data_IF_149440376497
#
_entry.id   IF_149440376497
#
_cell.length_a   1.000
_cell.length_b   1.000
_cell.length_c   1.000
_cell.angle_alpha   90.00
_cell.angle_beta   90.00
_cell.angle_gamma   90.00
#
_symmetry.space_group_name_H-M   'P 1'
#
loop_
_entity.id
_entity.type
_entity.pdbx_description
1 polymer ?
#
# COMPACT_ATOMS: atom_id res chain seq x y z
N UNK A 1 -6.22 -14.38 -23.31
CA UNK A 1 -6.61 -14.79 -22.10
C UNK A 1 -7.65 -14.10 -21.55
N UNK A 2 -8.94 -14.81 -20.95
CA UNK A 2 -10.61 -14.22 -21.09
C UNK A 2 -11.07 -14.40 -20.01
N UNK A 3 -10.30 -13.67 -18.79
CA UNK A 3 -10.75 -13.47 -17.49
C UNK A 3 -12.36 -13.47 -17.52
N UNK A 4 -13.24 -13.30 -16.88
CA UNK A 4 -14.81 -13.21 -16.86
C UNK A 4 -14.99 -12.84 -15.52
N UNK A 5 -14.70 -13.22 -14.33
CA UNK A 5 -14.55 -12.62 -12.64
C UNK A 5 -13.97 -11.56 -12.52
N UNK A 6 -13.32 -10.84 -13.34
CA UNK A 6 -12.57 -9.35 -13.00
C UNK A 6 -13.73 -7.94 -13.46
N UNK A 7 -13.67 -7.62 -12.37
CA UNK A 7 -14.86 -6.19 -12.39
C UNK A 7 -13.26 -5.00 -12.36
N UNK A 8 -13.43 -4.17 -12.56
CA UNK A 8 -12.37 -3.08 -12.87
C UNK A 8 -13.27 -1.90 -12.39
N UNK A 9 -13.32 -0.68 -11.42
CA UNK A 9 -13.69 0.45 -11.20
C UNK A 9 -13.73 1.21 -10.85
N UNK A 10 -14.05 2.24 -11.36
CA UNK A 10 -13.06 3.74 -10.48
C UNK A 10 -13.84 3.88 -9.06
N UNK A 11 -12.54 3.93 -8.11
CA UNK A 11 -12.84 4.22 -6.53
C UNK A 11 -13.31 5.67 -6.80
N UNK A 12 -12.85 5.99 -7.14
CA UNK A 12 -13.07 8.12 -7.39
C UNK A 12 -12.80 8.49 -5.84
N UNK A 13 -13.44 9.14 -5.46
CA UNK A 13 -13.03 9.83 -3.83
C UNK A 13 -13.26 8.44 -2.28
N UNK A 14 -13.97 7.39 -2.99
CA UNK A 14 -13.58 6.65 -1.66
C UNK A 14 -12.94 5.67 -2.22
N UNK A 15 -12.71 4.45 -0.97
CA UNK A 15 -11.98 3.59 -1.18
C UNK A 15 -13.01 2.41 -1.34
N UNK A 16 -12.67 1.32 -2.18
CA UNK A 16 -13.55 -0.15 -2.19
C UNK A 16 -14.76 -0.13 -3.09
N UNK A 17 -15.81 -0.88 -3.36
CA UNK A 17 -16.51 -0.83 -3.80
C UNK A 17 -17.96 -1.13 -2.78
N UNK A 18 -18.77 -0.43 -2.02
CA UNK A 18 -19.43 -0.54 -1.14
C UNK A 18 -20.71 -1.01 -2.13
N UNK A 19 -21.06 -0.92 -2.89
CA UNK A 19 -22.32 -1.42 -3.63
C UNK A 19 -22.07 -2.89 -4.06
N UNK A 20 -20.76 -3.82 -3.82
CA UNK A 20 -20.54 -5.36 -4.24
C UNK A 20 -20.17 -5.74 -3.05
N UNK A 21 -20.00 -5.06 -1.89
CA UNK A 21 -19.92 -5.49 -0.45
C UNK A 21 -21.21 -6.31 -0.02
N UNK A 22 -20.92 -6.97 1.07
CA UNK A 22 -19.87 -7.61 1.34
C UNK A 22 -18.57 -8.31 1.31
N UNK A 23 -17.49 -8.58 1.54
CA UNK A 23 -16.20 -8.56 0.80
C UNK A 23 -15.77 -10.41 1.72
N UNK A 24 -15.50 -11.33 1.61
CA UNK A 24 -14.77 -11.99 2.47
C UNK A 24 -13.73 -11.58 2.37
N UNK A 25 -12.91 -10.72 1.48
CA UNK A 25 -11.44 -11.03 1.67
C UNK A 25 -11.23 -8.98 0.51
N UNK A 26 -10.07 -8.58 1.65
CA UNK A 26 -9.79 -7.24 0.78
C UNK A 26 -8.07 -7.38 1.07
N UNK A 27 -7.49 -6.99 -0.50
CA UNK A 27 -6.26 -7.09 -0.55
C UNK A 27 -5.96 -5.56 -0.78
N UNK A 28 -5.05 -4.52 -0.18
CA UNK A 28 -4.88 -3.54 -0.56
C UNK A 28 -3.03 -3.18 -1.06
N UNK A 29 -2.94 -3.11 -2.16
CA UNK A 29 -1.26 -2.87 -2.59
C UNK A 29 -0.88 -1.39 -2.67
N UNK A 30 -0.81 -1.05 -1.79
CA UNK A 30 -0.80 0.36 -1.40
C UNK A 30 -0.78 0.57 0.14
N UNK A 31 0.14 1.31 0.40
CA UNK A 31 0.38 2.10 2.28
C UNK A 31 -0.86 2.72 2.64
N UNK A 32 -1.05 2.91 3.50
CA UNK A 32 -1.91 3.59 4.64
C UNK A 32 -1.12 4.07 5.93
N UNK A 33 -1.61 5.33 6.06
CA UNK A 33 -1.40 5.44 7.53
C UNK A 33 -1.29 5.16 8.70
N UNK A 34 -2.21 4.68 9.01
CA UNK A 34 -3.47 4.34 9.89
C UNK A 34 -4.41 3.16 9.15
N UNK A 35 -5.25 2.41 9.55
CA UNK A 35 -6.19 1.43 9.03
C UNK A 35 -7.46 1.82 8.50
N UNK A 36 -8.10 1.99 6.99
CA UNK A 36 -8.84 2.43 6.94
C UNK A 36 -10.39 2.23 7.28
N UNK A 37 -10.58 2.27 8.42
CA UNK A 37 -12.23 1.35 9.19
C UNK A 37 -13.32 1.46 7.69
N UNK A 38 -13.82 2.51 7.28
CA UNK A 38 -14.06 2.09 5.97
C UNK A 38 -14.08 0.97 4.87
N UNK A 39 -12.71 0.28 4.88
CA UNK A 39 -12.43 -0.59 4.22
C UNK A 39 -12.75 -1.78 5.49
N UNK A 40 -13.16 -2.08 6.70
CA UNK A 40 -13.06 -2.56 7.26
C UNK A 40 -14.54 -3.22 7.39
N UNK A 41 -15.59 -2.17 7.41
CA UNK A 41 -17.29 -2.15 7.18
C UNK A 41 -17.12 -3.14 6.11
N UNK A 42 -16.52 -3.19 4.92
CA UNK A 42 -16.90 -3.71 4.00
C UNK A 42 -16.63 -5.22 3.69
N UNK A 43 -15.89 -5.70 4.59
CA UNK A 43 -15.83 -7.40 5.03
C UNK A 43 -17.26 -7.96 5.88
N UNK A 44 -17.14 -9.09 5.85
CA UNK A 44 -17.87 -10.03 6.56
C UNK A 44 -17.20 -10.19 7.55
N UNK A 45 -18.84 -10.50 8.60
CA UNK A 45 -17.89 -11.06 10.47
C UNK A 45 -17.03 -12.57 9.34
N UNK A 46 -15.70 -12.65 10.16
CA UNK A 46 -14.75 -13.36 10.13
C UNK A 46 -13.75 -13.60 8.95
N UNK A 47 -14.20 -11.83 8.51
CA UNK A 47 -13.35 -11.28 6.57
C UNK A 47 -12.14 -11.20 6.67
N UNK A 48 -11.05 -11.19 6.00
CA UNK A 48 -9.88 -10.52 6.20
C UNK A 48 -9.32 -9.77 5.54
N UNK A 49 -8.69 -8.59 5.96
CA UNK A 49 -7.80 -7.64 5.17
C UNK A 49 -6.40 -7.61 5.11
N UNK A 50 -5.54 -7.26 4.04
CA UNK A 50 -4.07 -7.53 3.95
C UNK A 50 -3.91 -6.23 3.85
N UNK A 51 -3.01 -5.69 4.37
CA UNK A 51 -3.07 -4.15 4.06
C UNK A 51 -1.79 -3.38 4.78
N UNK A 52 -0.98 -2.48 3.83
CA UNK A 52 0.84 -2.09 4.40
C UNK A 52 0.01 -0.95 5.49
N UNK A 53 -0.05 -1.19 6.75
CA UNK A 53 0.35 0.00 7.50
C UNK A 53 1.41 0.58 8.24
N UNK A 54 1.69 2.21 7.73
CA UNK A 54 2.43 3.04 8.69
C UNK A 54 3.03 3.95 8.08
N UNK A 55 4.49 4.53 8.48
CA UNK A 55 4.96 5.97 7.60
C UNK A 55 5.30 5.08 6.02
N UNK A 56 5.31 6.59 5.13
CA UNK A 56 5.75 6.50 4.04
C UNK A 56 7.19 5.90 3.65
N UNK A 57 7.39 4.33 2.80
CA UNK A 57 9.10 4.48 2.91
C UNK A 57 9.63 3.35 3.81
N UNK A 58 8.69 2.83 4.78
CA UNK A 58 8.53 2.20 5.98
C UNK A 58 7.28 1.42 6.75
N UNK A 59 6.19 0.87 5.41
CA UNK A 59 5.03 0.42 6.13
C UNK A 59 5.32 -1.17 6.70
N UNK A 60 4.39 -1.62 7.55
CA UNK A 60 4.25 -3.09 7.57
C UNK A 60 3.25 -3.50 7.03
N UNK A 61 3.17 -4.74 6.32
CA UNK A 61 2.45 -5.63 5.58
C UNK A 61 1.48 -6.07 7.24
N UNK A 62 0.12 -5.84 7.28
CA UNK A 62 -1.01 -6.26 8.56
C UNK A 62 -1.51 -7.23 7.77
N UNK A 63 -2.75 -8.28 8.75
CA UNK A 63 -3.67 -8.82 8.47
C UNK A 63 -4.31 -8.76 9.82
N UNK A 64 -5.86 -8.12 9.00
CA UNK A 64 -6.90 -7.62 10.02
C UNK A 64 -8.29 -8.68 9.70
N UNK A 65 -8.19 -9.67 11.04
CA UNK A 65 -9.30 -10.17 10.50
C UNK A 65 -10.37 -9.95 11.37
N UNK A 66 -11.81 -9.46 10.96
CA UNK A 66 -12.58 -8.89 11.34
C UNK A 66 -13.60 -10.16 12.27
N UNK A 67 -14.48 -9.70 13.41
CA UNK A 67 -14.84 -10.60 14.47
C UNK A 67 -15.95 -9.67 14.71
N UNK A 68 -16.83 -10.83 15.95
CA UNK A 68 -18.50 -10.07 16.16
C UNK A 68 -18.47 -8.85 17.45
N UNK A 69 -16.90 -9.05 17.59
CA UNK A 69 -16.67 -8.27 19.27
C UNK A 69 -15.67 -7.45 18.44
N UNK A 70 -14.89 -7.14 17.29
CA UNK A 70 -13.51 -6.11 17.33
C UNK A 70 -12.70 -6.68 15.99
N UNK A 71 -11.77 -6.06 16.26
CA UNK A 71 -10.98 -6.84 15.10
C UNK A 71 -9.33 -7.27 15.29
N UNK A 72 -8.77 -8.60 15.11
CA UNK A 72 -7.79 -8.65 15.61
C UNK A 72 -6.65 -8.65 14.41
N UNK A 73 -5.14 -8.12 14.77
CA UNK A 73 -4.54 -7.92 13.71
C UNK A 73 -3.04 -8.41 14.39
N UNK A 74 -2.68 -8.70 12.91
CA UNK A 74 -1.19 -9.95 12.73
C UNK A 74 -0.09 -8.82 12.31
N UNK A 75 0.72 -8.29 12.41
CA UNK A 75 1.77 -7.67 11.79
C UNK A 75 2.70 -9.33 11.10
N UNK A 76 2.49 -8.77 9.47
CA UNK A 76 3.12 -10.23 8.70
C UNK A 76 4.94 -9.31 8.13
N UNK A 77 5.17 -8.50 8.72
CA UNK A 77 6.70 -8.12 8.82
C UNK A 77 6.69 -6.84 7.44
N UNK A 78 7.96 -5.93 7.08
CA UNK A 78 8.15 -4.75 6.37
C UNK A 78 7.60 -5.34 5.06
N UNK A 79 7.41 -3.83 4.64
CA UNK A 79 6.80 -4.11 3.18
C UNK A 79 7.65 -2.46 2.33
N UNK A 80 7.69 -2.63 0.92
CA UNK A 80 7.78 -1.45 0.47
C UNK A 80 6.53 -1.30 -0.86
N UNK A 81 5.87 -0.24 -0.55
CA UNK A 81 4.50 0.03 -1.19
C UNK A 81 4.31 1.34 -1.39
N UNK A 82 3.88 2.25 -2.92
CA UNK A 82 3.00 2.92 -2.94
C UNK A 82 2.47 3.47 -1.80
N UNK A 83 2.15 5.24 -1.66
CA UNK A 83 0.70 5.70 -1.08
C UNK A 83 -0.32 4.94 -1.09
N UNK A 84 -1.37 4.98 -0.12
CA UNK A 84 -2.48 4.89 -0.50
C UNK A 84 -3.42 5.96 -0.51
N UNK A 85 -3.87 6.47 -1.71
CA UNK A 85 -4.53 7.87 -1.20
C UNK A 85 -6.37 8.23 -1.69
N UNK A 86 -6.75 8.57 -0.66
CA UNK A 86 -8.45 8.54 -0.52
C UNK A 86 -8.63 8.78 1.01
N UNK A 87 -9.75 8.63 1.26
CA UNK A 87 -10.74 8.98 2.39
C UNK A 87 -10.11 8.14 3.31
N UNK A 88 -9.94 8.51 4.44
CA UNK A 88 -9.05 7.68 5.38
C UNK A 88 -7.42 7.79 5.59
N UNK A 89 -7.15 7.46 4.55
CA UNK A 89 -5.44 6.71 4.11
C UNK A 89 -5.19 8.81 3.87
N UNK A 90 -3.83 8.34 3.04
CA UNK A 90 -3.21 10.06 2.66
C UNK A 90 -4.14 10.84 2.13
N UNK A 91 -3.66 12.28 1.99
CA UNK A 91 -4.44 13.18 1.20
C UNK A 91 -3.86 12.97 -0.40
N UNK A 92 -4.26 13.59 -1.17
CA UNK A 92 -4.08 13.77 -2.60
C UNK A 92 -3.27 14.96 -3.05
N UNK A 93 -2.96 15.90 -1.67
CA UNK A 93 -1.85 16.93 -2.17
C UNK A 93 -0.38 16.39 -1.40
N UNK A 94 -0.13 14.80 -0.99
CA UNK A 94 0.39 14.68 -0.21
C UNK A 94 2.09 14.43 -1.19
N UNK A 95 3.11 15.22 -1.26
CA UNK A 95 4.52 15.32 -1.79
C UNK A 95 5.04 14.04 -0.63
N UNK A 96 5.82 12.67 -1.24
CA UNK A 96 6.03 11.50 -0.91
C UNK A 96 7.29 11.60 -1.56
N UNK A 97 7.88 12.54 -2.26
CA UNK A 97 9.50 12.46 -3.00
C UNK A 97 9.99 12.95 -2.20
N UNK A 98 9.79 14.08 -0.73
CA UNK A 98 10.83 14.65 -0.33
C UNK A 98 10.81 13.67 0.99
N UNK A 99 10.07 12.80 1.48
CA UNK A 99 10.09 12.16 2.44
C UNK A 99 11.41 10.77 1.75
N UNK A 100 11.35 10.42 0.63
CA UNK A 100 12.44 9.46 0.48
C UNK A 100 13.67 9.48 0.36
N UNK A 101 14.03 11.15 -0.02
CA UNK A 101 15.20 11.94 -0.21
C UNK A 101 16.35 11.63 0.69
N UNK A 102 15.43 11.52 1.94
CA UNK A 102 16.02 11.39 3.55
C UNK A 102 17.16 10.62 4.28
N UNK A 103 16.18 9.31 3.65
CA UNK A 103 16.83 7.58 3.41
C UNK A 103 17.21 7.03 2.88
N UNK A 104 16.94 7.16 1.18
CA UNK A 104 17.97 6.76 0.48
C UNK A 104 18.64 8.06 -0.42
N UNK A 105 19.71 8.40 0.28
CA UNK A 105 20.60 9.07 -0.67
C UNK A 105 21.19 8.75 -2.00
N UNK A 106 21.51 9.15 -2.61
CA UNK A 106 22.29 8.79 -3.92
C UNK A 106 23.06 7.98 -3.75
N UNK A 107 22.80 6.35 -4.91
CA UNK A 107 23.72 5.77 -4.64
C UNK A 107 24.78 6.31 -5.32
N UNK A 108 26.27 6.57 -4.61
CA UNK A 108 27.17 6.77 -5.57
C UNK A 108 27.22 6.32 -6.49
N UNK A 109 27.19 7.10 -7.69
CA UNK A 109 27.56 6.52 -9.15
C UNK A 109 28.32 5.11 -9.71
N UNK A 110 27.91 4.54 -10.25
CA UNK A 110 28.21 3.87 -10.51
C UNK A 110 29.39 4.00 -12.29
N UNK A 111 30.32 4.34 -11.87
CA UNK A 111 31.28 4.46 -12.55
C UNK A 111 31.57 3.52 -13.48
N UNK A 112 31.00 3.65 -14.60
CA UNK A 112 31.30 2.92 -16.10
C UNK A 112 32.36 3.34 -16.19
N UNK A 113 33.69 2.53 -16.42
CA UNK A 113 35.07 2.67 -17.11
C UNK A 113 35.07 3.35 -18.18
N UNK A 114 35.84 4.51 -18.61
CA UNK A 114 36.01 4.19 -20.10
C UNK A 114 38.26 4.57 -19.57
N UNK A 115 38.46 3.22 -20.25
CA UNK A 115 40.29 3.51 -20.42
C UNK A 115 40.71 3.83 -21.75
N UNK A 116 41.07 4.85 -21.29
CA UNK A 116 42.29 5.52 -22.82
C UNK A 116 42.72 6.82 -22.09
N UNK A 117 44.52 7.17 -21.77
CA UNK A 117 45.29 6.04 -22.49
C UNK A 117 46.48 6.57 -21.26
N UNK A 118 47.35 5.68 -22.27
CA UNK A 118 49.14 5.64 -21.37
C UNK A 118 50.04 6.41 -21.73
N UNK A 119 50.72 6.87 -21.38
CA UNK A 119 52.21 7.46 -21.38
C UNK A 119 52.08 9.19 -22.30
N UNK A 120 52.74 10.04 -21.67
CA UNK A 120 54.31 9.83 -21.61
C UNK A 120 54.60 11.15 -20.40
#
# INVERSE_FOLDING_TARGET
MGYKNVYVEDAGKQLGSPQQAPFDRIIVTAGSPALPLHLLDLLVIGGRMVIPIGAIGTPELVLVTKSEIGHFVENLGACALVPLIGRDAWPPELDYTTTTHSKFGPQSQNKFGDQSDAEV
#
